data_IF_910301030487
#
_entry.id   IF_910301030487
#
_cell.length_a   1.000
_cell.length_b   1.000
_cell.length_c   1.000
_cell.angle_alpha   90.00
_cell.angle_beta   90.00
_cell.angle_gamma   90.00
#
_symmetry.space_group_name_H-M   'P 1'
#
loop_
_entity.id
_entity.type
_entity.pdbx_description
1 polymer ?
2 non-polymer ?
3 non-polymer ?
4 non-polymer ?
5 water ?
#
# COMPACT_ATOMS: atom_id res chain seq x y z
N UNK A 3 -15.67 0.22 14.51
CA UNK A 3 -16.63 -0.66 15.18
C UNK A 3 -17.88 0.10 15.59
N UNK A 4 -17.93 1.38 15.24
CA UNK A 4 -19.09 2.21 15.55
C UNK A 4 -19.99 2.46 14.36
N UNK A 5 -19.54 2.10 13.16
CA UNK A 5 -20.38 2.19 12.00
C UNK A 5 -20.62 3.59 11.49
N UNK A 6 -19.58 4.44 11.50
CA UNK A 6 -19.75 5.84 11.14
C UNK A 6 -19.37 6.16 9.70
N UNK A 7 -18.78 5.23 8.96
CA UNK A 7 -18.40 5.49 7.59
C UNK A 7 -16.89 5.35 7.37
N UNK A 8 -16.51 5.33 6.10
CA UNK A 8 -15.10 5.36 5.71
C UNK A 8 -14.48 6.71 6.14
N UNK A 9 -13.19 6.70 6.41
CA UNK A 9 -12.49 7.91 6.83
C UNK A 9 -11.92 8.56 5.57
N UNK A 10 -12.53 9.68 5.16
CA UNK A 10 -12.14 10.34 3.91
C UNK A 10 -11.39 11.65 4.15
N UNK A 11 -10.57 12.04 3.18
CA UNK A 11 -10.14 13.40 3.04
C UNK A 11 -10.25 13.80 1.58
N UNK A 12 -10.20 15.11 1.34
CA UNK A 12 -10.20 15.62 -0.02
C UNK A 12 -9.15 16.72 -0.09
N UNK A 13 -8.53 16.83 -1.25
CA UNK A 13 -7.39 17.70 -1.47
C UNK A 13 -7.46 18.34 -2.82
N UNK A 14 -6.91 19.54 -2.93
CA UNK A 14 -6.55 20.06 -4.24
C UNK A 14 -5.37 19.25 -4.80
N UNK A 15 -5.03 19.46 -6.06
CA UNK A 15 -4.04 18.61 -6.71
C UNK A 15 -2.65 18.81 -6.19
N UNK A 16 -2.42 19.94 -5.52
CA UNK A 16 -1.18 20.21 -4.79
C UNK A 16 -1.14 19.58 -3.39
N UNK A 17 -2.12 18.73 -3.10
CA UNK A 17 -2.26 17.97 -1.86
C UNK A 17 -2.67 18.79 -0.65
N UNK A 18 -3.06 20.04 -0.84
CA UNK A 18 -3.60 20.78 0.30
C UNK A 18 -4.97 20.22 0.65
N UNK A 19 -5.20 20.01 1.94
CA UNK A 19 -6.51 19.54 2.38
C UNK A 19 -7.58 20.57 2.07
N UNK A 20 -8.72 20.09 1.57
CA UNK A 20 -9.93 20.89 1.49
C UNK A 20 -11.03 20.30 2.38
N UNK A 21 -10.91 19.05 2.79
CA UNK A 21 -11.85 18.41 3.70
C UNK A 21 -11.08 17.33 4.44
N UNK A 22 -11.41 17.14 5.71
CA UNK A 22 -10.91 15.99 6.44
C UNK A 22 -11.99 15.50 7.38
N UNK A 23 -12.15 14.19 7.42
CA UNK A 23 -13.06 13.53 8.35
C UNK A 23 -12.86 14.07 9.77
N UNK A 24 -13.97 14.36 10.44
CA UNK A 24 -13.89 14.91 11.78
C UNK A 24 -13.31 13.93 12.80
N UNK A 25 -13.21 12.65 12.47
CA UNK A 25 -12.57 11.69 13.35
C UNK A 25 -11.06 11.89 13.41
N UNK A 26 -10.53 12.82 12.63
CA UNK A 26 -9.15 13.21 12.81
C UNK A 26 -8.90 13.66 14.25
N UNK A 27 -9.93 14.17 14.92
CA UNK A 27 -9.81 14.54 16.33
C UNK A 27 -9.47 13.34 17.21
N UNK A 28 -10.27 12.28 17.16
CA UNK A 28 -9.99 11.13 18.03
C UNK A 28 -8.74 10.37 17.59
N UNK A 29 -8.43 10.39 16.30
CA UNK A 29 -7.30 9.64 15.83
C UNK A 29 -5.98 10.37 16.08
N UNK A 30 -5.95 11.66 15.83
CA UNK A 30 -4.69 12.41 15.78
C UNK A 30 -4.72 13.75 16.52
N UNK A 31 -5.86 14.15 17.08
CA UNK A 31 -5.93 15.35 17.88
C UNK A 31 -6.33 16.64 17.17
N UNK A 32 -6.29 16.64 15.85
CA UNK A 32 -6.55 17.85 15.10
C UNK A 32 -8.03 18.12 14.97
N UNK A 33 -8.35 19.37 14.72
CA UNK A 33 -9.62 19.66 14.07
C UNK A 33 -9.39 19.69 12.55
N UNK A 34 -10.44 19.46 11.75
CA UNK A 34 -10.26 19.59 10.31
C UNK A 34 -9.66 20.92 9.87
N UNK A 35 -10.04 22.02 10.50
CA UNK A 35 -9.50 23.31 10.11
C UNK A 35 -8.00 23.47 10.36
N UNK A 36 -7.43 22.65 11.24
CA UNK A 36 -5.98 22.64 11.40
C UNK A 36 -5.31 22.18 10.12
N UNK A 37 -5.96 21.26 9.41
CA UNK A 37 -5.40 20.66 8.21
C UNK A 37 -5.79 21.39 6.94
N UNK A 38 -7.01 21.90 6.87
CA UNK A 38 -7.47 22.58 5.66
C UNK A 38 -6.57 23.73 5.32
N UNK A 39 -6.17 23.77 4.06
CA UNK A 39 -5.27 24.79 3.57
C UNK A 39 -3.80 24.40 3.64
N UNK A 40 -3.50 23.29 4.29
CA UNK A 40 -2.13 22.85 4.45
C UNK A 40 -1.84 21.66 3.55
N UNK A 41 -0.65 21.64 2.95
CA UNK A 41 -0.23 20.50 2.19
C UNK A 41 -0.17 19.26 3.06
N UNK A 42 -0.65 18.14 2.55
CA UNK A 42 -0.53 16.88 3.28
C UNK A 42 0.92 16.56 3.59
N UNK A 43 1.84 16.99 2.74
CA UNK A 43 3.25 16.72 2.98
C UNK A 43 3.73 17.28 4.30
N UNK A 44 3.13 18.36 4.80
CA UNK A 44 3.55 18.92 6.08
C UNK A 44 3.35 17.92 7.21
N UNK A 45 2.47 16.94 7.00
CA UNK A 45 2.11 15.96 8.01
C UNK A 45 2.70 14.58 7.74
N UNK A 46 3.55 14.44 6.73
CA UNK A 46 4.18 13.17 6.43
C UNK A 46 5.62 13.26 6.90
N UNK A 47 6.10 12.22 7.56
CA UNK A 47 7.48 12.17 8.01
C UNK A 47 8.40 12.48 6.84
N UNK A 48 9.46 13.25 7.08
CA UNK A 48 10.39 13.57 6.00
C UNK A 48 10.88 12.32 5.29
N UNK A 49 11.10 11.25 6.03
CA UNK A 49 11.69 10.05 5.46
C UNK A 49 10.70 9.11 4.80
N UNK A 50 9.42 9.45 4.82
CA UNK A 50 8.41 8.76 4.00
C UNK A 50 7.86 9.63 2.88
N UNK A 51 8.25 10.90 2.83
CA UNK A 51 7.65 11.82 1.90
C UNK A 51 8.01 11.48 0.46
N UNK A 52 9.20 10.96 0.21
CA UNK A 52 9.56 10.55 -1.14
C UNK A 52 8.66 9.40 -1.62
N UNK A 53 8.50 8.37 -0.80
CA UNK A 53 7.67 7.24 -1.20
C UNK A 53 6.25 7.70 -1.45
N UNK A 54 5.71 8.54 -0.56
CA UNK A 54 4.35 9.00 -0.76
C UNK A 54 4.28 9.84 -2.04
N UNK A 55 5.29 10.67 -2.31
CA UNK A 55 5.26 11.45 -3.53
C UNK A 55 5.23 10.57 -4.77
N UNK A 56 5.87 9.42 -4.73
CA UNK A 56 5.87 8.52 -5.86
C UNK A 56 4.50 7.84 -6.00
N UNK A 57 3.81 7.56 -4.90
CA UNK A 57 2.45 7.07 -4.96
C UNK A 57 1.51 8.14 -5.54
N UNK A 58 1.72 9.39 -5.15
CA UNK A 58 0.91 10.49 -5.67
C UNK A 58 1.20 10.66 -7.16
N UNK A 59 2.46 10.45 -7.56
CA UNK A 59 2.78 10.50 -8.96
C UNK A 59 1.99 9.43 -9.72
N UNK A 60 1.92 8.22 -9.18
CA UNK A 60 1.11 7.18 -9.82
C UNK A 60 -0.36 7.57 -9.86
N UNK A 61 -0.85 8.15 -8.79
CA UNK A 61 -2.23 8.67 -8.73
C UNK A 61 -2.52 9.62 -9.89
N UNK A 62 -1.61 10.54 -10.15
CA UNK A 62 -1.85 11.57 -11.15
C UNK A 62 -1.61 11.06 -12.55
N UNK A 63 -0.99 9.90 -12.68
CA UNK A 63 -0.79 9.24 -13.94
C UNK A 63 -1.93 8.25 -14.30
N UNK A 64 -2.23 7.35 -13.37
CA UNK A 64 -3.20 6.25 -13.53
C UNK A 64 -4.59 6.61 -13.01
N UNK A 65 -4.69 7.72 -12.30
CA UNK A 65 -5.95 8.17 -11.76
C UNK A 65 -6.33 7.64 -10.40
N UNK A 66 -5.69 6.56 -9.96
CA UNK A 66 -5.96 5.90 -8.71
C UNK A 66 -4.66 5.33 -8.19
N UNK A 67 -4.51 5.26 -6.88
CA UNK A 67 -3.33 4.66 -6.28
C UNK A 67 -3.61 4.29 -4.85
N UNK A 68 -2.81 3.36 -4.35
CA UNK A 68 -2.79 2.98 -2.95
C UNK A 68 -1.35 3.16 -2.48
N UNK A 69 -1.16 3.91 -1.40
CA UNK A 69 0.16 4.10 -0.82
C UNK A 69 0.63 2.84 -0.13
N UNK A 70 1.93 2.77 0.16
CA UNK A 70 2.40 1.92 1.21
C UNK A 70 2.05 2.53 2.56
N UNK A 71 2.34 1.85 3.64
CA UNK A 71 2.19 2.48 4.93
C UNK A 71 3.19 3.64 5.05
N UNK A 72 2.77 4.70 5.72
CA UNK A 72 3.61 5.87 5.93
C UNK A 72 3.29 6.49 7.27
N UNK A 73 4.22 7.32 7.73
CA UNK A 73 4.10 7.98 9.01
C UNK A 73 3.44 9.34 8.87
N UNK A 74 2.33 9.48 9.57
CA UNK A 74 1.52 10.69 9.64
C UNK A 74 1.69 11.35 11.01
N UNK A 75 1.94 12.65 10.99
CA UNK A 75 2.24 13.43 12.19
C UNK A 75 0.98 13.78 12.96
N UNK A 76 0.85 13.23 14.16
CA UNK A 76 -0.28 13.57 15.03
C UNK A 76 0.00 14.90 15.75
N UNK A 77 -1.07 15.50 16.28
CA UNK A 77 -0.97 16.84 16.87
C UNK A 77 0.02 16.91 18.02
N UNK A 78 0.10 15.83 18.79
CA UNK A 78 1.01 15.84 19.92
C UNK A 78 2.48 15.64 19.50
N UNK A 79 2.71 15.34 18.22
CA UNK A 79 4.06 15.24 17.67
C UNK A 79 4.55 13.84 17.35
N UNK A 80 3.90 12.80 17.87
CA UNK A 80 4.25 11.45 17.45
C UNK A 80 3.66 11.14 16.09
N UNK A 81 4.14 10.06 15.50
CA UNK A 81 3.67 9.62 14.19
C UNK A 81 2.82 8.36 14.31
N UNK A 82 1.80 8.29 13.47
CA UNK A 82 0.94 7.14 13.31
C UNK A 82 1.20 6.52 11.96
N UNK A 83 1.19 5.21 11.86
CA UNK A 83 1.26 4.56 10.58
C UNK A 83 -0.11 4.49 9.95
N UNK A 84 -0.22 5.09 8.78
CA UNK A 84 -1.45 5.07 8.04
C UNK A 84 -1.20 4.68 6.60
N UNK A 85 -2.28 4.43 5.88
CA UNK A 85 -2.22 3.97 4.52
C UNK A 85 -3.45 4.50 3.80
N UNK A 86 -3.30 4.81 2.52
CA UNK A 86 -4.31 5.60 1.81
C UNK A 86 -4.60 5.04 0.44
N UNK A 87 -5.88 4.96 0.10
CA UNK A 87 -6.31 4.72 -1.28
C UNK A 87 -6.92 6.00 -1.80
N UNK A 88 -6.59 6.38 -3.02
CA UNK A 88 -7.05 7.67 -3.54
C UNK A 88 -7.45 7.58 -4.99
N UNK A 89 -8.23 8.56 -5.40
CA UNK A 89 -8.60 8.76 -6.79
C UNK A 89 -8.57 10.24 -7.10
N UNK A 90 -8.24 10.55 -8.35
CA UNK A 90 -8.53 11.86 -8.87
C UNK A 90 -10.03 11.96 -9.12
N UNK A 91 -10.53 13.20 -9.11
CA UNK A 91 -11.93 13.48 -9.38
C UNK A 91 -11.95 14.71 -10.26
N UNK A 92 -12.57 14.57 -11.42
CA UNK A 92 -12.64 15.69 -12.34
C UNK A 92 -13.53 16.81 -11.76
N UNK A 94 -17.10 18.56 -10.87
CA UNK A 94 -18.33 18.81 -11.61
C UNK A 94 -18.35 20.10 -12.39
N UNK A 95 -17.68 21.11 -11.87
CA UNK A 95 -17.69 22.42 -12.48
C UNK A 95 -16.72 22.57 -13.63
N UNK A 96 -15.76 21.65 -13.68
CA UNK A 96 -14.64 21.75 -14.60
C UNK A 96 -13.31 21.66 -13.85
N UNK A 97 -12.20 21.98 -14.55
CA UNK A 97 -10.88 21.83 -13.93
C UNK A 97 -10.66 22.63 -12.63
N UNK A 98 -11.32 23.79 -12.49
CA UNK A 98 -11.17 24.57 -11.26
C UNK A 98 -11.63 23.80 -10.03
N UNK A 99 -12.42 22.75 -10.21
CA UNK A 99 -12.91 21.95 -9.10
C UNK A 99 -12.25 20.59 -8.96
N UNK A 100 -11.25 20.29 -9.78
CA UNK A 100 -10.61 18.98 -9.73
C UNK A 100 -10.01 18.77 -8.36
N UNK A 101 -10.03 17.52 -7.89
CA UNK A 101 -9.56 17.22 -6.56
C UNK A 101 -9.06 15.79 -6.51
N UNK A 102 -8.50 15.47 -5.36
CA UNK A 102 -8.11 14.12 -4.99
C UNK A 102 -8.95 13.73 -3.77
N UNK A 103 -9.59 12.57 -3.84
CA UNK A 103 -10.33 12.04 -2.73
C UNK A 103 -9.63 10.79 -2.21
N UNK A 104 -9.45 10.74 -0.90
CA UNK A 104 -8.73 9.68 -0.22
C UNK A 104 -9.61 8.96 0.76
N UNK A 105 -9.40 7.65 0.88
CA UNK A 105 -9.85 6.88 2.02
C UNK A 105 -8.63 6.39 2.76
N UNK A 106 -8.67 6.51 4.09
CA UNK A 106 -7.52 6.24 4.92
C UNK A 106 -7.77 5.11 5.89
N UNK A 107 -6.67 4.47 6.27
CA UNK A 107 -6.66 3.32 7.16
C UNK A 107 -5.56 3.53 8.17
N UNK A 108 -5.87 3.20 9.42
CA UNK A 108 -4.91 3.31 10.49
C UNK A 108 -4.25 1.95 10.64
N UNK A 109 -2.94 1.87 10.42
CA UNK A 109 -2.21 0.63 10.48
C UNK A 109 -1.77 0.37 11.92
N UNK A 110 -1.19 1.38 12.55
CA UNK A 110 -0.63 1.27 13.89
C UNK A 110 -0.42 2.63 14.50
N UNK A 111 -0.71 2.70 15.79
CA UNK A 111 -0.44 3.87 16.60
C UNK A 111 1.02 3.86 17.05
N UNK B 6 -8.80 -13.01 -16.24
CA UNK B 6 -9.71 -13.99 -15.64
C UNK B 6 -9.15 -14.60 -14.34
N UNK B 7 -9.66 -14.12 -13.23
CA UNK B 7 -9.23 -14.56 -11.92
C UNK B 7 -8.16 -13.64 -11.44
N UNK B 8 -8.18 -13.43 -10.13
CA UNK B 8 -7.14 -12.72 -9.44
C UNK B 8 -5.82 -13.44 -9.61
N UNK B 9 -4.75 -12.67 -9.61
CA UNK B 9 -3.40 -13.23 -9.76
C UNK B 9 -2.85 -13.52 -8.37
N UNK B 10 -2.80 -14.80 -8.01
CA UNK B 10 -2.43 -15.21 -6.66
C UNK B 10 -1.06 -15.86 -6.60
N UNK B 11 -0.47 -15.81 -5.40
CA UNK B 11 0.65 -16.65 -5.05
C UNK B 11 0.48 -17.11 -3.61
N UNK B 12 1.21 -18.17 -3.27
CA UNK B 12 1.28 -18.64 -1.89
C UNK B 12 2.72 -18.77 -1.50
N UNK B 13 2.99 -18.55 -0.22
CA UNK B 13 4.34 -18.55 0.31
C UNK B 13 4.40 -19.16 1.69
N UNK B 14 5.53 -19.75 2.01
CA UNK B 14 5.87 -20.01 3.40
C UNK B 14 6.29 -18.69 4.06
N UNK B 15 6.54 -18.72 5.37
CA UNK B 15 6.84 -17.51 6.10
C UNK B 15 8.14 -16.84 5.73
N UNK B 16 9.07 -17.60 5.17
CA UNK B 16 10.32 -17.09 4.62
C UNK B 16 10.15 -16.50 3.22
N UNK B 17 8.88 -16.40 2.79
CA UNK B 17 8.48 -15.84 1.51
C UNK B 17 8.85 -16.73 0.33
N UNK B 18 9.27 -17.98 0.54
CA UNK B 18 9.45 -18.85 -0.59
C UNK B 18 8.13 -19.15 -1.24
N UNK B 19 8.08 -19.09 -2.56
CA UNK B 19 6.89 -19.46 -3.28
C UNK B 19 6.57 -20.93 -3.10
N UNK B 20 5.32 -21.21 -2.79
CA UNK B 20 4.78 -22.57 -2.85
C UNK B 20 3.75 -22.72 -3.98
N UNK B 21 3.22 -21.62 -4.49
CA UNK B 21 2.33 -21.60 -5.62
C UNK B 21 2.49 -20.27 -6.29
N UNK B 22 2.43 -20.26 -7.62
CA UNK B 22 2.35 -19.02 -8.37
C UNK B 22 1.39 -19.18 -9.53
N UNK B 23 0.56 -18.18 -9.73
CA UNK B 23 -0.35 -18.16 -10.86
C UNK B 23 0.39 -18.45 -12.16
N UNK B 24 -0.17 -19.32 -12.99
CA UNK B 24 0.45 -19.66 -14.28
C UNK B 24 0.75 -18.46 -15.17
N UNK B 25 -0.08 -17.42 -15.02
CA UNK B 25 0.07 -16.27 -15.89
C UNK B 25 1.38 -15.53 -15.63
N UNK B 26 2.19 -15.98 -14.68
CA UNK B 26 3.51 -15.40 -14.48
C UNK B 26 4.32 -15.44 -15.77
N UNK B 27 4.08 -16.40 -16.65
CA UNK B 27 4.83 -16.45 -17.90
C UNK B 27 4.48 -15.25 -18.78
N UNK B 28 3.19 -15.04 -18.98
CA UNK B 28 2.71 -13.91 -19.78
C UNK B 28 3.22 -12.60 -19.23
N UNK B 29 3.26 -12.46 -17.92
CA UNK B 29 3.62 -11.19 -17.29
C UNK B 29 5.12 -10.97 -17.13
N UNK B 30 5.84 -12.01 -16.75
CA UNK B 30 7.21 -11.85 -16.30
C UNK B 30 8.18 -12.85 -16.90
N UNK B 31 7.72 -13.76 -17.74
CA UNK B 31 8.62 -14.69 -18.43
C UNK B 31 8.83 -15.99 -17.70
N UNK B 32 8.71 -16.05 -16.37
CA UNK B 32 8.91 -17.28 -15.64
C UNK B 32 7.78 -18.25 -15.88
N UNK B 33 8.04 -19.55 -15.80
CA UNK B 33 6.94 -20.44 -15.48
C UNK B 33 6.85 -20.56 -13.96
N UNK B 34 5.72 -21.01 -13.42
CA UNK B 34 5.66 -21.15 -11.95
C UNK B 34 6.74 -22.06 -11.42
N UNK B 35 7.07 -23.10 -12.18
CA UNK B 35 8.13 -24.03 -11.81
C UNK B 35 9.44 -23.30 -11.55
N UNK B 36 9.69 -22.19 -12.24
CA UNK B 36 10.93 -21.44 -12.03
C UNK B 36 10.99 -20.77 -10.66
N UNK B 37 9.84 -20.47 -10.08
CA UNK B 37 9.79 -19.70 -8.84
C UNK B 37 9.58 -20.54 -7.60
N UNK B 38 8.98 -21.72 -7.71
CA UNK B 38 8.69 -22.49 -6.53
C UNK B 38 9.98 -22.81 -5.78
N UNK B 39 9.96 -22.60 -4.48
CA UNK B 39 11.09 -22.85 -3.61
C UNK B 39 12.05 -21.69 -3.54
N UNK B 40 11.80 -20.63 -4.29
CA UNK B 40 12.64 -19.45 -4.26
C UNK B 40 11.98 -18.38 -3.41
N UNK B 41 12.77 -17.69 -2.60
CA UNK B 41 12.26 -16.61 -1.78
C UNK B 41 11.89 -15.39 -2.57
N UNK B 42 10.70 -14.89 -2.35
CA UNK B 42 10.27 -13.69 -3.04
C UNK B 42 11.18 -12.52 -2.75
N UNK B 43 11.88 -12.52 -1.62
CA UNK B 43 12.80 -11.41 -1.33
C UNK B 43 13.83 -11.24 -2.42
N UNK B 44 14.21 -12.34 -3.07
CA UNK B 44 15.22 -12.29 -4.12
C UNK B 44 14.74 -11.59 -5.38
N UNK B 45 13.45 -11.36 -5.49
CA UNK B 45 12.82 -10.78 -6.68
C UNK B 45 12.33 -9.35 -6.45
N UNK B 46 12.55 -8.82 -5.26
CA UNK B 46 12.19 -7.44 -4.97
C UNK B 46 13.38 -6.56 -5.27
N UNK B 47 13.16 -5.48 -6.00
CA UNK B 47 14.24 -4.54 -6.26
C UNK B 47 14.83 -4.09 -4.92
N UNK B 48 16.15 -3.99 -4.87
CA UNK B 48 16.81 -3.57 -3.65
C UNK B 48 16.30 -2.23 -3.11
N UNK B 49 15.89 -1.32 -3.98
CA UNK B 49 15.36 -0.03 -3.55
C UNK B 49 14.07 -0.18 -2.76
N UNK B 50 13.32 -1.26 -2.99
CA UNK B 50 12.02 -1.47 -2.37
C UNK B 50 12.04 -2.51 -1.26
N UNK B 51 13.20 -3.12 -1.02
CA UNK B 51 13.27 -4.22 -0.09
C UNK B 51 12.84 -3.83 1.32
N UNK B 52 13.30 -2.68 1.81
CA UNK B 52 12.95 -2.31 3.15
C UNK B 52 11.45 -2.09 3.29
N UNK B 53 10.84 -1.38 2.33
CA UNK B 53 9.42 -1.12 2.42
C UNK B 53 8.61 -2.41 2.36
N UNK B 54 9.02 -3.34 1.50
CA UNK B 54 8.31 -4.61 1.44
C UNK B 54 8.49 -5.38 2.74
N UNK B 55 9.68 -5.39 3.33
CA UNK B 55 9.83 -5.98 4.66
C UNK B 55 8.93 -5.36 5.70
N UNK B 56 8.79 -4.04 5.70
CA UNK B 56 7.90 -3.41 6.65
C UNK B 56 6.46 -3.88 6.45
N UNK B 57 6.04 -4.04 5.20
CA UNK B 57 4.72 -4.56 4.91
C UNK B 57 4.57 -5.97 5.44
N UNK B 58 5.61 -6.79 5.28
CA UNK B 58 5.58 -8.16 5.78
C UNK B 58 5.52 -8.18 7.31
N UNK B 59 6.23 -7.27 7.97
CA UNK B 59 6.12 -7.18 9.42
C UNK B 59 4.67 -6.87 9.83
N UNK B 60 4.03 -5.95 9.12
CA UNK B 60 2.65 -5.63 9.39
C UNK B 60 1.75 -6.82 9.13
N UNK B 61 2.00 -7.51 8.03
CA UNK B 61 1.29 -8.74 7.70
C UNK B 61 1.32 -9.73 8.86
N UNK B 62 2.51 -9.95 9.43
CA UNK B 62 2.65 -10.96 10.47
C UNK B 62 2.05 -10.46 11.79
N UNK B 63 2.08 -9.16 12.04
CA UNK B 63 1.51 -8.59 13.26
C UNK B 63 -0.01 -8.55 13.23
N UNK B 64 -0.56 -7.99 12.16
CA UNK B 64 -1.98 -7.74 12.05
C UNK B 64 -2.73 -8.86 11.35
N UNK B 65 -2.02 -9.62 10.53
CA UNK B 65 -2.61 -10.71 9.79
C UNK B 65 -2.89 -10.41 8.33
N UNK B 66 -2.91 -9.14 7.95
CA UNK B 66 -3.18 -8.72 6.57
C UNK B 66 -2.38 -7.44 6.34
N UNK B 67 -1.96 -7.23 5.09
CA UNK B 67 -1.24 -6.01 4.72
C UNK B 67 -1.36 -5.79 3.24
N UNK B 68 -1.11 -4.55 2.85
CA UNK B 68 -1.01 -4.14 1.47
C UNK B 68 0.32 -3.42 1.29
N UNK B 69 1.12 -3.82 0.30
CA UNK B 69 2.37 -3.14 0.01
C UNK B 69 2.08 -1.81 -0.65
N UNK B 70 3.08 -0.93 -0.67
CA UNK B 70 3.12 0.11 -1.68
C UNK B 70 3.50 -0.47 -3.03
N UNK B 71 3.56 0.37 -4.05
CA UNK B 71 4.09 -0.11 -5.32
C UNK B 71 5.53 -0.49 -5.13
N UNK B 72 5.97 -1.54 -5.81
CA UNK B 72 7.35 -1.99 -5.76
C UNK B 72 7.71 -2.66 -7.07
N UNK B 73 9.01 -2.83 -7.26
CA UNK B 73 9.54 -3.43 -8.47
C UNK B 73 9.89 -4.89 -8.26
N UNK B 74 9.33 -5.72 -9.14
CA UNK B 74 9.52 -7.17 -9.16
C UNK B 74 10.41 -7.53 -10.33
N UNK B 75 11.42 -8.33 -10.06
CA UNK B 75 12.41 -8.76 -11.06
C UNK B 75 11.85 -9.80 -12.02
N UNK B 76 11.70 -9.41 -13.27
CA UNK B 76 11.24 -10.31 -14.34
C UNK B 76 12.41 -11.14 -14.82
N UNK B 77 12.10 -12.24 -15.52
CA UNK B 77 13.13 -13.17 -15.92
C UNK B 77 14.17 -12.53 -16.82
N UNK B 78 13.74 -11.56 -17.61
CA UNK B 78 14.62 -10.84 -18.54
C UNK B 78 15.64 -9.96 -17.85
N UNK B 79 15.43 -9.69 -16.57
CA UNK B 79 16.27 -8.77 -15.84
C UNK B 79 15.68 -7.39 -15.67
N UNK B 80 14.62 -7.08 -16.41
CA UNK B 80 13.85 -5.86 -16.18
C UNK B 80 12.97 -6.01 -14.95
N UNK B 81 12.32 -4.92 -14.55
CA UNK B 81 11.44 -4.94 -13.40
C UNK B 81 10.05 -4.47 -13.78
N UNK B 82 9.06 -5.09 -13.16
CA UNK B 82 7.67 -4.71 -13.30
C UNK B 82 7.19 -4.04 -12.02
N UNK B 83 6.43 -2.98 -12.16
CA UNK B 83 5.82 -2.33 -11.01
C UNK B 83 4.57 -3.10 -10.62
N UNK B 84 4.57 -3.53 -9.37
CA UNK B 84 3.57 -4.41 -8.82
C UNK B 84 3.11 -3.88 -7.48
N UNK B 85 2.01 -4.43 -7.00
CA UNK B 85 1.53 -4.10 -5.66
C UNK B 85 0.76 -5.31 -5.20
N UNK B 86 0.82 -5.59 -3.89
CA UNK B 86 0.35 -6.85 -3.36
C UNK B 86 -0.49 -6.65 -2.12
N UNK B 87 -1.60 -7.40 -2.04
CA UNK B 87 -2.36 -7.53 -0.81
C UNK B 87 -2.19 -8.96 -0.32
N UNK B 88 -1.94 -9.12 0.98
CA UNK B 88 -1.64 -10.44 1.51
C UNK B 88 -2.37 -10.70 2.79
N UNK B 89 -2.50 -11.99 3.07
CA UNK B 89 -3.03 -12.45 4.35
C UNK B 89 -2.23 -13.63 4.83
N UNK B 90 -2.14 -13.76 6.15
CA UNK B 90 -1.71 -15.02 6.73
C UNK B 90 -2.85 -16.02 6.65
N UNK B 91 -2.48 -17.29 6.72
CA UNK B 91 -3.43 -18.40 6.74
C UNK B 91 -2.93 -19.37 7.78
N UNK B 92 -3.73 -19.64 8.79
CA UNK B 92 -3.39 -20.63 9.81
C UNK B 92 -3.11 -21.97 9.17
N UNK B 93 -2.15 -22.72 9.70
CA UNK B 93 -1.81 -24.01 9.14
C UNK B 93 -2.43 -25.20 9.82
N UNK B 94 -3.12 -24.97 10.92
CA UNK B 94 -3.76 -26.03 11.66
C UNK B 94 -2.92 -26.74 12.70
N UNK B 95 -1.65 -26.36 12.80
CA UNK B 95 -0.75 -27.03 13.74
C UNK B 95 -0.15 -26.09 14.77
N UNK B 96 -0.59 -24.83 14.79
CA UNK B 96 -0.02 -23.83 15.67
C UNK B 96 0.68 -22.77 14.85
N UNK B 97 1.28 -21.77 15.52
CA UNK B 97 1.96 -20.63 14.88
C UNK B 97 2.99 -21.02 13.81
N UNK B 98 3.73 -22.08 14.05
CA UNK B 98 4.79 -22.45 13.13
C UNK B 98 4.28 -22.89 11.78
N UNK B 99 2.99 -23.20 11.71
CA UNK B 99 2.42 -23.75 10.50
C UNK B 99 1.75 -22.68 9.65
N UNK B 100 1.81 -21.41 10.05
CA UNK B 100 1.16 -20.36 9.28
C UNK B 100 1.80 -20.25 7.91
N UNK B 101 1.01 -19.83 6.93
CA UNK B 101 1.51 -19.53 5.59
C UNK B 101 0.92 -18.23 5.12
N UNK B 102 1.27 -17.82 3.90
CA UNK B 102 0.86 -16.52 3.36
C UNK B 102 0.22 -16.72 2.00
N UNK B 103 -0.86 -15.98 1.75
CA UNK B 103 -1.47 -15.93 0.42
C UNK B 103 -1.51 -14.47 -0.03
N UNK B 104 -1.16 -14.25 -1.30
CA UNK B 104 -1.07 -12.92 -1.88
C UNK B 104 -1.93 -12.82 -3.11
N UNK B 105 -2.48 -11.64 -3.32
CA UNK B 105 -3.04 -11.23 -4.59
C UNK B 105 -2.22 -10.05 -5.08
N UNK B 106 -1.91 -10.07 -6.38
CA UNK B 106 -1.02 -9.12 -6.98
C UNK B 106 -1.70 -8.33 -8.08
N UNK B 107 -1.22 -7.10 -8.26
CA UNK B 107 -1.73 -6.17 -9.25
C UNK B 107 -0.57 -5.59 -10.01
N UNK B 108 -0.75 -5.45 -11.31
CA UNK B 108 0.29 -4.86 -12.14
C UNK B 108 0.02 -3.37 -12.22
N UNK B 109 0.98 -2.58 -11.77
CA UNK B 109 0.84 -1.13 -11.82
C UNK B 109 1.26 -0.58 -13.17
N UNK B 110 2.26 -1.19 -13.77
CA UNK B 110 2.70 -0.81 -15.13
C UNK B 110 3.26 -2.04 -15.82
#
# INVERSE_FOLDING_TARGET
GSHMGRGAFLSRHSLDMKFTYCDDRIAEVAGYSPDDLIGCSAYEYIHALDSDAVSKSIHTLLSKGQAVTGQYRFLARSGGYLWTQTQATVVSGGRGPQSESIVCVHFLISQVEET
GSHMGRGAFLSRHSLDMKFTYCDDRIAEVAGYSPDDLIGCSAYEYIHALDSDAVSKSIHTLLSKGQAVTGQYRFLARSGGYLWTQTQATVVSGGRGPQSESIVCVHFLISQVEET
#
